data_IF_184774781701
#
_entry.id   IF_184774781701
#
_cell.length_a   1.000
_cell.length_b   1.000
_cell.length_c   1.000
_cell.angle_alpha   90.00
_cell.angle_beta   90.00
_cell.angle_gamma   90.00
#
_symmetry.space_group_name_H-M   'P 1'
#
loop_
_entity.id
_entity.type
_entity.pdbx_description
1 polymer ?
#
# COMPACT_ATOMS: atom_id res chain seq x y z
N UNK A 1 10.10 0.74 -6.29
CA UNK A 1 8.67 -0.79 -6.27
C UNK A 1 7.50 -0.85 -6.97
N UNK A 2 7.65 -2.05 -7.21
CA UNK A 2 6.57 -2.78 -8.48
C UNK A 2 6.03 -3.19 -7.75
N UNK A 3 4.07 -3.77 -8.30
CA UNK A 3 3.48 -4.30 -8.25
C UNK A 3 3.61 -5.59 -7.16
N UNK A 4 4.34 -6.40 -7.69
CA UNK A 4 5.12 -7.64 -7.38
C UNK A 4 5.74 -7.59 -5.83
N UNK A 5 6.24 -6.60 -5.70
CA UNK A 5 6.95 -6.32 -4.65
C UNK A 5 6.14 -5.46 -3.54
N UNK A 6 5.11 -4.60 -3.81
CA UNK A 6 3.69 -4.11 -3.35
C UNK A 6 3.25 -5.40 -2.41
N UNK A 7 2.39 -6.73 -3.43
CA UNK A 7 2.19 -7.61 -3.07
C UNK A 7 2.63 -8.39 -2.24
N UNK A 8 4.05 -8.77 -2.24
CA UNK A 8 4.35 -9.46 -1.64
C UNK A 8 4.89 -8.95 0.34
N UNK A 9 5.29 -7.40 0.46
CA UNK A 9 4.78 -6.64 1.67
C UNK A 9 3.45 -6.92 2.00
N UNK A 10 2.45 -6.76 1.10
CA UNK A 10 0.80 -6.91 1.27
C UNK A 10 0.58 -8.26 2.20
N UNK A 11 1.31 -9.15 1.35
CA UNK A 11 0.66 -10.76 2.15
C UNK A 11 1.80 -10.79 3.33
N UNK A 12 2.89 -10.36 3.28
CA UNK A 12 3.97 -10.73 4.37
C UNK A 12 3.48 -10.63 5.80
N UNK A 13 2.07 -9.32 5.22
CA UNK A 13 1.97 -8.28 7.15
C UNK A 13 0.40 -8.65 7.10
N UNK A 14 0.10 -10.00 6.23
CA UNK A 14 -1.39 -9.98 6.19
C UNK A 14 -2.16 -8.89 6.59
N UNK A 15 -2.19 -7.69 4.95
CA UNK A 15 -2.98 -6.03 5.21
C UNK A 15 -2.59 -5.48 6.49
N UNK A 16 -2.07 -5.90 7.35
CA UNK A 16 -1.59 -4.77 8.75
C UNK A 16 -0.22 -3.98 8.35
N UNK A 17 0.22 -3.33 7.78
CA UNK A 17 1.23 -3.03 7.36
C UNK A 17 1.88 -1.66 8.94
N UNK A 18 3.05 -2.09 8.81
CA UNK A 18 3.86 -1.09 9.88
C UNK A 18 4.01 0.72 9.01
N UNK A 19 3.78 1.14 10.43
CA UNK A 19 4.03 2.57 9.03
C UNK A 19 5.41 2.91 8.31
N UNK A 20 6.42 2.31 8.75
CA UNK A 20 8.02 1.94 8.41
C UNK A 20 7.97 1.29 6.73
N UNK A 21 7.22 0.55 7.11
CA UNK A 21 6.96 -0.49 5.55
C UNK A 21 5.98 0.38 4.52
N UNK A 22 4.82 1.30 4.94
CA UNK A 22 3.78 2.23 4.16
C UNK A 22 4.30 3.27 3.68
N UNK A 23 5.63 4.64 4.27
CA UNK A 23 6.53 5.39 3.87
C UNK A 23 7.45 4.58 2.91
N UNK A 24 8.17 3.63 3.56
CA UNK A 24 8.89 2.89 2.49
C UNK A 24 8.12 2.79 1.06
N UNK A 25 7.39 1.77 0.95
CA UNK A 25 5.81 1.53 -0.29
C UNK A 25 6.24 3.28 -1.02
N UNK A 26 5.34 4.32 -0.37
CA UNK A 26 5.28 5.07 -0.67
C UNK A 26 6.06 5.87 -1.36
N UNK A 27 7.67 6.16 -0.75
CA UNK A 27 8.61 6.74 -1.12
C UNK A 27 9.88 5.90 -2.26
N UNK A 28 9.57 4.59 -2.69
CA UNK A 28 10.31 4.04 -3.54
C UNK A 28 9.77 3.43 -5.06
N UNK A 29 8.27 3.06 -4.35
CA UNK A 29 7.23 3.40 -5.73
C UNK A 29 6.52 3.90 -6.80
N UNK A 30 7.81 4.98 -7.69
CA UNK A 30 7.07 5.30 -8.94
C UNK A 30 5.89 5.53 -9.50
N UNK A 31 5.46 3.86 -9.29
CA UNK A 31 4.10 3.51 -10.08
C UNK A 31 2.88 3.43 -9.06
N UNK A 32 2.91 4.28 -7.99
CA UNK A 32 1.48 4.54 -7.30
C UNK A 32 1.35 5.93 -7.82
N UNK A 33 0.11 5.92 -7.91
CA UNK A 33 -0.75 7.22 -8.60
C UNK A 33 -1.68 7.75 -7.43
N UNK A 34 -2.49 6.72 -7.03
CA UNK A 34 -3.57 7.26 -6.06
C UNK A 34 -3.29 6.59 -4.87
N UNK A 35 -3.70 7.46 -3.61
CA UNK A 35 -3.40 7.21 -2.00
C UNK A 35 -4.23 7.65 -1.66
N UNK A 36 -5.63 7.02 -0.80
CA UNK A 36 -6.92 7.09 -0.21
C UNK A 36 -7.11 6.93 0.97
N UNK A 37 -7.11 7.43 2.02
CA UNK A 37 -7.27 7.29 3.53
C UNK A 37 -9.00 7.25 3.34
N UNK A 38 -9.64 6.00 4.08
CA UNK A 38 -11.32 5.72 4.47
C UNK A 38 -11.11 5.74 5.89
N UNK A 39 -11.67 6.64 6.33
CA UNK A 39 -11.44 6.99 7.53
C UNK A 39 -12.59 6.25 8.85
N UNK A 40 -13.81 5.99 7.81
CA UNK A 40 -14.68 4.84 8.49
C UNK A 40 -14.17 3.57 8.65
N UNK A 41 -13.48 2.77 7.94
CA UNK A 41 -12.49 1.55 8.55
C UNK A 41 -11.00 1.73 8.93
N UNK A 42 -10.57 2.70 9.10
CA UNK A 42 -9.02 3.35 9.84
C UNK A 42 -8.46 1.97 8.68
N UNK A 43 -8.87 2.75 7.08
CA UNK A 43 -8.01 2.10 6.05
C UNK A 43 -7.44 2.90 5.14
N UNK A 44 -6.13 1.88 4.68
CA UNK A 44 -5.76 2.87 3.23
C UNK A 44 -5.63 2.33 2.11
N UNK A 45 -6.18 3.02 1.07
CA UNK A 45 -6.05 2.34 -0.02
C UNK A 45 -5.04 2.88 -1.25
N UNK A 46 -3.94 2.18 -2.05
CA UNK A 46 -3.45 2.81 -2.89
C UNK A 46 -3.43 2.30 -3.88
N UNK A 47 -3.01 2.72 -5.24
CA UNK A 47 -3.89 2.00 -6.16
C UNK A 47 -2.01 2.85 -7.66
N UNK A 48 -1.75 2.17 -8.19
CA UNK A 48 -1.01 1.89 -9.39
C UNK A 48 -1.78 2.33 -10.36
N UNK A 49 -0.14 3.31 -11.65
CA UNK A 49 -0.96 3.52 -12.88
C UNK A 49 -1.02 2.19 -13.50
N UNK A 50 -0.63 0.75 -13.16
CA UNK A 50 -0.63 -0.47 -14.01
C UNK A 50 -1.84 -1.51 -13.67
N UNK A 51 -2.50 -0.56 -12.88
CA UNK A 51 -3.91 -1.12 -12.86
C UNK A 51 -3.87 -2.19 -11.31
N UNK A 52 -2.66 -1.88 -10.30
CA UNK A 52 -2.38 -2.65 -9.37
C UNK A 52 -3.70 -1.92 -8.36
N UNK A 53 -3.85 -2.43 -7.06
CA UNK A 53 -4.74 -1.86 -6.34
C UNK A 53 -4.80 -2.94 -5.02
N UNK A 54 -4.62 -1.92 -4.18
CA UNK A 54 -4.76 -2.87 -2.32
C UNK A 54 -4.85 -1.80 -1.13
N UNK A 55 -5.74 -2.36 -0.78
CA UNK A 55 -6.55 -1.89 0.84
C UNK A 55 -5.91 -2.64 2.25
N UNK A 56 -5.32 -1.90 2.79
CA UNK A 56 -4.73 -1.85 4.23
C UNK A 56 -4.35 -1.37 5.38
N UNK A 57 -4.46 -1.63 6.16
CA UNK A 57 -4.47 -1.39 7.78
C UNK A 57 -2.78 -0.56 7.91
N UNK A 58 -3.03 0.53 8.23
CA UNK A 58 -1.74 0.64 8.51
C UNK A 58 -1.27 0.79 10.83
N UNK A 59 -0.37 0.05 10.71
CA UNK A 59 -0.09 -0.40 12.13
C UNK A 59 1.28 0.41 13.09
#
# INVERSE_FOLDING_TARGET
MYDYEIQNVMRKYNYNIPKEEYFKICDTSSQISVVKYDPYCDMIEIGTKDGGYWKFKVV
#
